data_IF_372849538673
#
_entry.id   IF_372849538673
#
_cell.length_a   1.000
_cell.length_b   1.000
_cell.length_c   1.000
_cell.angle_alpha   90.00
_cell.angle_beta   90.00
_cell.angle_gamma   90.00
#
_symmetry.space_group_name_H-M   'P 1'
#
loop_
_entity.id
_entity.type
_entity.pdbx_description
1 polymer ?
#
# COMPACT_ATOMS: atom_id res chain seq x y z
N UNK A 1 -21.85 -27.93 -5.29
CA UNK A 1 -20.63 -28.67 -4.90
C UNK A 1 -19.93 -27.72 -3.62
N UNK A 2 -20.29 -27.65 -2.47
CA UNK A 2 -19.37 -26.89 -1.24
C UNK A 2 -18.23 -27.48 -1.14
N UNK A 3 -16.43 -26.80 -1.51
CA UNK A 3 -15.74 -27.17 -1.34
C UNK A 3 -15.29 -26.74 0.10
N UNK A 4 -15.14 -27.23 0.91
CA UNK A 4 -14.70 -27.47 2.47
C UNK A 4 -14.10 -26.63 2.79
N UNK A 5 -13.39 -25.77 3.74
CA UNK A 5 -12.38 -25.31 3.74
C UNK A 5 -10.95 -26.51 4.50
N UNK A 6 -9.96 -26.03 3.39
CA UNK A 6 -9.00 -26.82 3.40
C UNK A 6 -8.15 -25.91 4.54
N UNK A 7 -7.45 -26.68 6.24
CA UNK A 7 -6.63 -26.41 7.06
C UNK A 7 -4.94 -26.44 6.46
N UNK A 8 -4.67 -25.94 6.76
CA UNK A 8 -2.98 -25.99 6.71
C UNK A 8 -2.55 -27.09 7.54
N UNK A 9 -1.78 -28.12 7.25
CA UNK A 9 -1.46 -29.37 8.07
C UNK A 9 -0.53 -28.46 9.40
N UNK A 10 -1.02 -28.43 10.80
CA UNK A 10 -0.12 -28.08 11.72
C UNK A 10 1.79 -28.50 11.55
N UNK A 11 1.80 -29.31 11.67
CA UNK A 11 3.36 -29.86 10.92
C UNK A 11 3.90 -29.21 9.82
N UNK A 12 3.38 -28.46 8.87
CA UNK A 12 3.90 -27.40 8.00
C UNK A 12 4.08 -26.31 8.07
N UNK A 13 3.40 -25.67 9.22
CA UNK A 13 3.60 -24.52 9.72
C UNK A 13 4.48 -24.69 11.22
N UNK A 14 4.98 -25.69 11.71
CA UNK A 14 5.68 -25.58 12.99
C UNK A 14 6.96 -26.18 11.83
N UNK A 15 7.19 -26.88 10.92
CA UNK A 15 8.78 -27.05 10.33
C UNK A 15 8.91 -25.92 9.52
N UNK A 16 8.03 -24.62 8.76
CA UNK A 16 8.33 -23.34 8.35
C UNK A 16 8.93 -22.59 9.33
N UNK A 17 7.96 -22.31 10.46
CA UNK A 17 8.43 -21.81 11.44
C UNK A 17 10.14 -21.92 12.01
N UNK A 18 10.20 -23.01 12.67
CA UNK A 18 11.44 -24.07 13.05
C UNK A 18 12.79 -23.88 12.11
N UNK A 19 12.46 -23.64 10.86
CA UNK A 19 13.34 -23.60 9.57
C UNK A 19 13.66 -22.54 9.78
N UNK A 20 12.72 -21.37 9.62
CA UNK A 20 12.67 -19.51 9.51
C UNK A 20 13.60 -18.95 10.74
N UNK A 21 13.27 -19.36 12.28
CA UNK A 21 13.79 -19.11 12.82
C UNK A 21 15.91 -19.38 12.72
N UNK A 22 15.79 -20.57 12.37
CA UNK A 22 16.68 -21.13 12.29
C UNK A 22 18.17 -20.60 11.22
N UNK A 23 17.39 -19.93 10.01
CA UNK A 23 17.69 -19.28 9.38
C UNK A 23 18.16 -17.64 9.46
N UNK A 24 17.22 -16.83 10.41
CA UNK A 24 17.03 -15.78 10.69
C UNK A 24 18.03 -15.84 11.83
N UNK A 25 18.57 -17.07 12.76
CA UNK A 25 19.30 -16.73 13.69
C UNK A 25 21.15 -16.81 13.34
N UNK A 26 21.02 -17.09 11.86
CA UNK A 26 21.79 -17.48 11.12
C UNK A 26 22.94 -18.81 11.27
N UNK A 27 21.66 -19.82 11.65
CA UNK A 27 22.67 -21.19 11.30
C UNK A 27 22.95 -21.77 10.01
N UNK A 28 22.25 -21.34 9.17
CA UNK A 28 22.99 -21.10 8.05
C UNK A 28 22.98 -19.78 7.47
N UNK A 29 23.97 -19.62 7.26
CA UNK A 29 24.50 -17.91 6.47
C UNK A 29 23.69 -17.99 4.98
N UNK A 30 23.40 -17.07 4.26
CA UNK A 30 23.17 -16.46 2.87
C UNK A 30 24.17 -17.27 2.02
N UNK A 31 24.07 -17.71 1.09
CA UNK A 31 24.81 -18.40 0.05
C UNK A 31 24.91 -20.24 0.52
N UNK A 32 24.25 -20.49 2.01
CA UNK A 32 24.24 -22.14 2.38
C UNK A 32 23.73 -22.79 1.74
N UNK A 33 24.07 -23.93 1.62
CA UNK A 33 23.04 -24.88 0.71
C UNK A 33 22.64 -25.71 2.06
N UNK A 34 20.91 -25.93 1.75
CA UNK A 34 20.39 -26.31 3.32
C UNK A 34 20.78 -28.12 3.25
N UNK A 35 20.00 -29.10 4.06
CA UNK A 35 20.49 -29.60 4.17
C UNK A 35 19.37 -30.44 3.05
N UNK A 36 19.41 -32.15 2.63
CA UNK A 36 18.23 -32.08 1.61
C UNK A 36 17.29 -32.72 2.35
N UNK A 37 15.88 -32.90 1.56
CA UNK A 37 14.53 -32.83 2.17
C UNK A 37 14.73 -34.27 3.41
N UNK A 38 14.92 -34.87 2.78
CA UNK A 38 15.56 -36.61 3.96
C UNK A 38 15.87 -36.00 4.90
N UNK A 39 17.16 -35.66 4.69
CA UNK A 39 17.81 -34.99 6.12
C UNK A 39 16.97 -34.32 7.27
N UNK A 40 16.42 -32.89 6.17
CA UNK A 40 15.42 -32.43 7.43
C UNK A 40 14.66 -32.82 7.83
N UNK A 41 13.63 -34.09 7.06
CA UNK A 41 12.45 -34.52 7.53
C UNK A 41 13.35 -35.57 8.77
N UNK A 42 13.74 -36.10 8.53
CA UNK A 42 14.54 -36.76 9.90
C UNK A 42 14.68 -36.11 10.76
N UNK A 43 15.54 -35.09 10.86
CA UNK A 43 16.08 -34.28 11.74
C UNK A 43 14.97 -33.40 12.30
N UNK A 44 13.69 -32.85 11.95
CA UNK A 44 12.27 -32.35 12.28
C UNK A 44 11.23 -33.30 13.18
N UNK A 45 11.95 -34.72 12.40
CA UNK A 45 10.85 -35.52 12.96
C UNK A 45 9.49 -35.45 12.22
N UNK A 46 9.48 -35.46 10.69
CA UNK A 46 8.35 -34.86 10.33
C UNK A 46 7.87 -35.65 8.96
N UNK A 47 7.41 -35.92 7.76
CA UNK A 47 7.20 -36.18 6.57
C UNK A 47 8.03 -35.29 5.41
N UNK A 48 8.85 -36.07 4.48
CA UNK A 48 9.17 -35.54 3.53
C UNK A 48 8.48 -34.27 2.51
N UNK A 49 7.16 -34.36 2.60
CA UNK A 49 6.10 -34.10 2.38
C UNK A 49 5.77 -32.54 2.84
N UNK A 50 5.98 -32.91 4.40
CA UNK A 50 5.55 -31.29 5.04
C UNK A 50 6.90 -30.62 4.68
N UNK A 51 8.51 -30.96 4.53
CA UNK A 51 9.37 -30.46 4.56
C UNK A 51 9.18 -30.02 2.86
N UNK A 52 9.14 -30.50 2.42
CA UNK A 52 8.89 -29.97 0.82
C UNK A 52 8.02 -28.56 0.83
N UNK A 53 6.70 -28.62 1.46
CA UNK A 53 5.97 -27.43 1.41
C UNK A 53 6.38 -26.43 2.51
N UNK A 54 7.01 -26.16 3.84
CA UNK A 54 7.90 -25.78 4.05
C UNK A 54 8.64 -24.88 3.16
N UNK A 55 9.90 -25.87 2.63
CA UNK A 55 10.70 -25.05 1.86
C UNK A 55 9.92 -24.55 1.17
N UNK A 56 9.25 -24.85 0.08
CA UNK A 56 8.39 -23.75 -0.82
C UNK A 56 7.71 -22.83 0.22
N UNK A 57 7.30 -22.56 1.22
CA UNK A 57 6.59 -21.21 2.03
C UNK A 57 7.95 -20.57 2.05
N UNK A 58 9.19 -21.00 2.64
CA UNK A 58 10.39 -20.12 2.66
C UNK A 58 11.12 -19.39 1.61
N UNK A 59 10.47 -20.05 0.54
CA UNK A 59 11.00 -19.96 -1.12
C UNK A 59 9.84 -18.54 -1.47
N UNK A 60 8.93 -18.96 -1.20
CA UNK A 60 7.37 -17.59 -1.34
C UNK A 60 7.79 -16.31 -0.11
N UNK A 61 8.53 -16.90 0.90
CA UNK A 61 8.81 -15.89 1.84
C UNK A 61 10.35 -14.92 1.54
N UNK A 62 11.46 -15.35 -0.07
CA UNK A 62 12.23 -14.92 -0.31
C UNK A 62 13.71 -15.02 0.96
N UNK A 63 13.48 -16.37 1.65
CA UNK A 63 14.36 -16.71 2.69
C UNK A 63 15.59 -17.66 2.07
N UNK A 64 14.76 -18.83 0.69
CA UNK A 64 15.61 -19.68 -0.42
C UNK A 64 15.40 -19.79 -0.94
N UNK A 65 15.50 -20.38 -2.04
CA UNK A 65 15.54 -20.51 -3.40
C UNK A 65 16.27 -21.73 -3.82
N UNK A 66 15.22 -22.86 -4.63
CA UNK A 66 15.67 -24.16 -5.13
C UNK A 66 16.12 -23.89 -6.60
N UNK A 67 17.80 -24.85 -6.40
CA UNK A 67 18.54 -24.39 -7.67
C UNK A 67 18.37 -25.87 -8.60
N UNK A 68 17.46 -26.50 -9.73
CA UNK A 68 17.84 -27.66 -10.23
C UNK A 68 18.58 -28.01 -10.28
N UNK A 69 19.04 -28.98 -9.69
CA UNK A 69 20.15 -30.58 -9.95
C UNK A 69 21.05 -30.13 -8.14
N UNK A 70 21.07 -29.08 -7.96
CA UNK A 70 21.81 -28.53 -6.92
C UNK A 70 21.25 -28.47 -5.63
N UNK A 71 20.46 -28.37 -5.27
CA UNK A 71 19.21 -28.47 -3.82
C UNK A 71 18.63 -27.26 -3.52
N UNK A 72 18.49 -26.74 -2.16
CA UNK A 72 17.78 -25.36 -1.86
C UNK A 72 18.84 -24.55 -1.04
N UNK A 73 19.34 -23.03 -1.29
CA UNK A 73 19.96 -22.61 -1.37
C UNK A 73 19.27 -21.74 0.18
N UNK A 74 19.83 -20.80 0.85
CA UNK A 74 19.76 -19.53 1.68
C UNK A 74 20.07 -18.37 1.02
N UNK A 75 19.04 -17.56 0.48
CA UNK A 75 19.49 -16.19 -0.32
C UNK A 75 18.92 -15.11 0.45
N UNK A 76 18.57 -15.05 1.88
CA UNK A 76 18.69 -14.11 3.01
C UNK A 76 17.93 -14.82 4.55
N UNK A 77 18.48 -14.18 5.32
CA UNK A 77 18.54 -14.36 6.56
C UNK A 77 16.94 -13.67 6.90
N UNK A 78 16.60 -12.50 6.42
CA UNK A 78 15.13 -12.23 6.85
C UNK A 78 14.24 -12.03 5.74
N UNK A 79 13.10 -12.13 5.62
CA UNK A 79 11.89 -12.45 5.09
C UNK A 79 11.77 -11.24 4.12
N UNK A 80 11.65 -11.11 2.91
CA UNK A 80 11.40 -9.99 2.07
C UNK A 80 10.26 -9.09 2.41
N UNK A 81 10.41 -8.30 3.63
CA UNK A 81 8.95 -7.25 3.88
C UNK A 81 8.77 -7.07 2.47
N UNK A 82 7.10 -7.91 2.52
CA UNK A 82 6.31 -7.64 1.56
C UNK A 82 6.16 -6.40 1.82
N UNK A 83 5.45 -5.60 0.47
CA UNK A 83 5.48 -4.02 0.03
C UNK A 83 4.33 -3.21 1.00
N UNK A 84 3.25 -4.07 1.51
CA UNK A 84 2.21 -3.79 2.40
C UNK A 84 2.94 -3.60 3.61
N UNK A 85 3.73 -4.73 4.54
CA UNK A 85 4.40 -3.97 5.93
C UNK A 85 5.60 -2.87 5.48
N UNK A 86 5.92 -3.05 4.25
CA UNK A 86 7.15 -1.56 4.35
C UNK A 86 6.07 -0.77 4.50
N UNK A 87 5.23 -0.23 3.75
CA UNK A 87 4.09 1.09 3.52
C UNK A 87 3.47 1.14 4.86
N UNK A 88 3.23 -0.16 5.48
CA UNK A 88 2.44 0.62 7.22
C UNK A 88 3.82 0.69 8.38
N UNK A 89 4.51 1.03 7.76
CA UNK A 89 5.95 1.30 8.74
C UNK A 89 6.07 2.99 7.80
N UNK A 90 6.28 3.29 6.84
CA UNK A 90 6.94 4.35 6.64
C UNK A 90 5.56 5.36 7.06
N UNK A 91 6.89 7.05 7.42
CA UNK A 91 6.69 7.79 7.91
C UNK A 91 5.62 8.53 7.03
N UNK A 92 4.50 9.58 7.73
CA UNK A 92 3.35 10.46 7.40
C UNK A 92 4.49 11.16 6.11
N UNK A 93 5.48 11.96 6.32
CA UNK A 93 6.35 12.94 5.34
C UNK A 93 6.47 11.96 4.12
N UNK A 94 6.98 10.51 4.49
CA UNK A 94 7.25 9.84 3.15
C UNK A 94 6.10 9.29 2.64
N UNK A 95 4.83 9.44 2.90
CA UNK A 95 3.76 8.73 2.29
C UNK A 95 3.05 10.06 1.64
N UNK A 96 3.88 11.27 2.09
CA UNK A 96 3.16 12.63 1.52
C UNK A 96 3.62 13.20 0.08
N UNK A 97 4.99 12.80 0.22
CA UNK A 97 6.08 12.77 -0.63
C UNK A 97 5.84 11.47 -2.09
N UNK A 98 5.40 10.41 -1.62
CA UNK A 98 4.70 9.68 -2.43
C UNK A 98 3.41 9.83 -3.48
N UNK A 99 2.39 10.70 -2.06
CA UNK A 99 1.30 11.08 -2.54
C UNK A 99 1.42 12.24 -4.01
N UNK A 100 2.40 13.03 -3.40
CA UNK A 100 2.68 14.07 -4.15
C UNK A 100 3.03 13.53 -6.00
N UNK A 101 4.48 12.56 -5.90
CA UNK A 101 4.68 11.90 -6.89
C UNK A 101 3.59 11.30 -7.58
N UNK A 102 2.45 10.48 -6.94
CA UNK A 102 1.43 9.81 -7.78
C UNK A 102 0.28 10.89 -8.07
N UNK A 103 -0.32 11.57 -7.18
CA UNK A 103 -1.42 12.41 -7.35
C UNK A 103 -1.59 13.72 -8.59
N UNK A 104 -0.20 14.10 -8.29
CA UNK A 104 0.02 15.56 -9.18
C UNK A 104 -0.09 15.14 -10.45
N UNK A 105 1.19 13.64 -10.77
CA UNK A 105 0.75 13.41 -12.39
C UNK A 105 -0.50 13.14 -12.43
N UNK A 106 -1.17 12.13 -12.18
CA UNK A 106 -2.78 11.75 -11.97
C UNK A 106 -3.71 12.51 -12.63
N UNK A 107 -3.63 14.02 -11.80
CA UNK A 107 -3.82 15.41 -11.73
C UNK A 107 -4.30 15.98 -13.53
N UNK A 108 -2.60 15.93 -13.70
CA UNK A 108 -2.63 16.33 -14.91
C UNK A 108 -2.73 15.59 -16.45
N UNK A 109 -2.57 14.39 -16.28
CA UNK A 109 -3.40 12.82 -16.53
C UNK A 109 -4.79 13.05 -17.08
N UNK A 110 -5.77 12.96 -15.96
CA UNK A 110 -7.13 13.57 -15.81
C UNK A 110 -7.31 14.83 -16.92
N UNK A 111 -6.93 15.71 -16.23
CA UNK A 111 -7.45 17.09 -16.91
C UNK A 111 -7.26 16.83 -18.41
N UNK A 112 -6.48 16.08 -19.20
CA UNK A 112 -6.18 16.18 -20.39
C UNK A 112 -6.79 14.69 -20.97
N UNK A 113 -7.59 13.58 -20.25
CA UNK A 113 -7.64 12.30 -20.93
C UNK A 113 -9.39 12.14 -20.27
N UNK A 114 -10.31 13.30 -19.11
CA UNK A 114 -11.19 13.38 -19.03
C UNK A 114 -12.70 13.22 -19.35
N UNK A 115 -13.35 12.07 -19.25
CA UNK A 115 -14.79 11.93 -19.94
C UNK A 115 -15.67 12.67 -19.14
N UNK A 116 -17.28 12.71 -20.27
CA UNK A 116 -18.28 12.97 -19.66
C UNK A 116 -18.79 12.69 -17.98
N UNK A 117 -18.24 11.41 -18.11
CA UNK A 117 -18.89 10.65 -17.06
C UNK A 117 -18.04 10.97 -15.90
N UNK A 118 -16.36 11.16 -16.51
CA UNK A 118 -15.29 11.12 -15.09
C UNK A 118 -15.76 12.80 -14.51
N UNK A 119 -16.12 13.67 -15.52
CA UNK A 119 -16.56 15.33 -14.66
C UNK A 119 -17.45 14.81 -13.70
N UNK A 120 -19.06 13.87 -14.47
CA UNK A 120 -20.16 13.73 -13.36
C UNK A 120 -19.35 13.22 -12.16
N UNK A 121 -18.65 12.06 -11.75
CA UNK A 121 -18.25 11.30 -11.10
C UNK A 121 -17.34 12.21 -10.09
N UNK A 122 -16.71 13.16 -10.59
CA UNK A 122 -15.94 14.14 -9.82
C UNK A 122 -16.60 15.02 -8.97
N UNK A 123 -17.39 15.85 -9.70
CA UNK A 123 -18.37 16.90 -8.92
C UNK A 123 -19.10 15.81 -7.79
N UNK A 124 -19.43 14.54 -8.13
CA UNK A 124 -20.08 13.53 -6.95
C UNK A 124 -19.37 13.56 -5.89
N UNK A 125 -18.52 13.24 -6.16
CA UNK A 125 -17.21 13.07 -5.31
C UNK A 125 -16.85 14.15 -4.20
N UNK A 126 -16.46 15.15 -5.14
CA UNK A 126 -16.70 16.59 -4.39
C UNK A 126 -17.53 16.68 -3.59
N UNK A 127 -18.70 16.70 -3.65
CA UNK A 127 -20.45 16.69 -2.95
C UNK A 127 -20.50 15.79 -1.63
N UNK A 128 -20.03 14.46 -1.76
CA UNK A 128 -19.94 13.45 -0.95
C UNK A 128 -19.01 14.07 0.10
N UNK A 129 -17.86 14.87 -0.31
CA UNK A 129 -16.87 15.02 0.53
C UNK A 129 -16.78 16.46 1.55
N UNK A 130 -18.01 17.37 0.99
CA UNK A 130 -18.29 18.85 1.84
C UNK A 130 -19.55 17.83 2.39
N UNK A 131 -20.56 17.11 2.10
CA UNK A 131 -21.44 16.24 3.48
C UNK A 131 -20.38 15.78 4.55
N UNK A 132 -19.78 15.07 4.17
CA UNK A 132 -18.72 14.44 4.79
C UNK A 132 -18.27 14.90 6.21
N UNK A 133 -18.03 16.56 5.82
CA UNK A 133 -17.70 17.50 6.82
C UNK A 133 -18.72 17.49 7.90
N UNK A 134 -19.53 17.24 8.02
CA UNK A 134 -20.49 17.17 9.05
C UNK A 134 -20.39 15.75 9.75
N UNK A 135 -19.55 14.58 9.38
CA UNK A 135 -19.24 13.47 9.89
C UNK A 135 -17.72 13.51 11.06
N UNK A 136 -17.84 12.07 11.65
CA UNK A 136 -16.58 11.98 12.14
C UNK A 136 -15.10 12.28 11.23
N UNK A 137 -14.13 12.38 11.55
CA UNK A 137 -13.17 12.21 10.81
C UNK A 137 -12.92 10.74 10.09
N UNK A 138 -12.92 9.78 10.46
CA UNK A 138 -12.48 8.62 9.81
C UNK A 138 -13.66 8.76 8.56
N UNK A 139 -14.92 9.19 8.43
CA UNK A 139 -16.16 9.21 7.15
C UNK A 139 -15.49 10.41 6.80
N UNK A 140 -14.70 11.32 7.10
CA UNK A 140 -14.60 12.42 6.08
C UNK A 140 -13.23 12.06 5.50
N UNK A 141 -12.26 11.50 5.76
CA UNK A 141 -10.78 11.26 5.24
C UNK A 141 -11.05 10.09 4.39
N UNK A 142 -12.64 9.02 4.28
CA UNK A 142 -12.99 7.90 3.68
C UNK A 142 -13.59 8.49 2.12
N UNK A 143 -13.78 10.05 2.38
CA UNK A 143 -14.98 10.95 1.37
C UNK A 143 -13.47 11.34 0.91
N UNK A 144 -12.67 12.10 1.65
CA UNK A 144 -11.39 13.25 0.94
C UNK A 144 -10.38 11.65 0.10
N UNK A 145 -9.81 10.55 0.47
CA UNK A 145 -9.71 9.88 -0.41
C UNK A 145 -10.11 9.44 -1.52
N UNK A 146 -11.58 9.25 -1.76
CA UNK A 146 -12.80 8.47 -2.52
C UNK A 146 -12.79 9.52 -4.04
N UNK A 147 -13.01 11.10 -3.47
CA UNK A 147 -12.83 11.98 -4.72
C UNK A 147 -11.34 11.91 -5.28
N UNK A 148 -10.21 11.43 -4.39
CA UNK A 148 -8.62 11.88 -5.13
C UNK A 148 -8.76 10.01 -5.89
N UNK A 149 -9.17 8.86 -5.09
CA UNK A 149 -9.90 7.85 -6.58
C UNK A 149 -10.10 8.29 -7.52
N UNK A 150 -11.13 9.20 -8.14
CA UNK A 150 -12.27 9.09 -8.96
C UNK A 150 -11.13 10.43 -9.85
N UNK A 151 -10.12 11.06 -9.45
CA UNK A 151 -9.23 11.83 -9.71
C UNK A 151 -8.44 11.01 -10.80
N UNK A 152 -7.62 9.92 -9.80
CA UNK A 152 -6.66 8.99 -10.13
C UNK A 152 -7.36 8.21 -11.18
N UNK A 153 -8.25 7.75 -11.06
CA UNK A 153 -8.98 7.23 -12.15
C UNK A 153 -9.28 7.50 -13.56
N UNK A 154 -9.75 8.59 -13.47
CA UNK A 154 -9.87 9.89 -14.51
C UNK A 154 -8.47 10.21 -15.58
N UNK A 155 -7.85 9.69 -14.53
CA UNK A 155 -5.82 9.76 -15.79
C UNK A 155 -6.30 8.67 -16.91
N UNK A 156 -7.16 7.85 -16.75
CA UNK A 156 -7.17 6.72 -17.86
C UNK A 156 -5.99 5.61 -18.39
N UNK A 157 -5.08 5.39 -16.79
CA UNK A 157 -3.74 5.05 -16.90
C UNK A 157 -3.99 4.06 -15.55
N UNK A 158 -3.88 2.68 -16.09
CA UNK A 158 -4.50 1.48 -15.23
C UNK A 158 -3.66 1.05 -14.02
N UNK A 159 -2.19 1.18 -14.72
CA UNK A 159 -0.78 1.55 -13.99
C UNK A 159 -0.41 2.13 -12.57
N UNK A 160 -1.31 3.49 -12.79
CA UNK A 160 -1.31 4.26 -11.92
C UNK A 160 -2.18 4.33 -11.03
N UNK A 161 -3.59 3.70 -11.80
CA UNK A 161 -4.87 3.32 -10.52
C UNK A 161 -4.53 2.37 -9.70
N UNK A 162 -3.82 1.42 -10.48
CA UNK A 162 -3.16 -0.08 -9.46
C UNK A 162 -2.21 0.25 -8.37
N UNK A 163 -1.25 1.45 -8.76
CA UNK A 163 -0.18 2.09 -7.85
C UNK A 163 -1.02 2.46 -6.31
N UNK A 164 -1.81 3.60 -7.13
CA UNK A 164 -2.73 4.12 -6.03
C UNK A 164 -3.40 3.25 -4.87
N UNK A 165 -3.98 2.27 -5.75
CA UNK A 165 -4.63 1.45 -4.97
C UNK A 165 -4.47 0.81 -4.19
N UNK A 166 -2.83 0.82 -4.22
CA UNK A 166 -2.46 -0.53 -3.32
C UNK A 166 -1.73 0.40 -2.20
N UNK A 167 -1.90 1.74 -2.39
CA UNK A 167 -0.90 3.19 -1.53
C UNK A 167 -2.22 3.39 -0.69
N UNK A 168 -3.54 3.09 -0.92
CA UNK A 168 -4.24 3.86 -0.28
C UNK A 168 -4.43 3.52 0.98
N UNK A 169 -4.39 1.86 1.35
CA UNK A 169 -4.44 1.74 3.11
C UNK A 169 -3.37 1.99 3.91
N UNK A 170 -2.38 3.05 3.74
CA UNK A 170 -1.90 3.30 4.35
C UNK A 170 -1.72 4.78 4.14
N UNK A 171 -2.42 5.33 3.18
CA UNK A 171 -2.28 7.35 3.10
C UNK A 171 -3.29 6.93 4.09
N UNK A 172 -5.01 6.28 3.98
CA UNK A 172 -5.91 6.64 4.96
C UNK A 172 -5.56 6.55 5.87
N UNK A 173 -4.99 5.38 6.84
CA UNK A 173 -4.42 5.75 8.52
C UNK A 173 -3.29 6.73 8.82
N UNK A 174 -2.30 7.28 7.77
CA UNK A 174 -2.00 8.67 7.99
C UNK A 174 -2.77 9.87 8.14
N UNK A 175 -3.63 9.99 7.20
CA UNK A 175 -4.37 11.24 6.84
C UNK A 175 -5.32 11.34 8.56
N UNK A 176 -5.76 9.92 8.72
CA UNK A 176 -6.43 10.40 10.27
C UNK A 176 -5.21 10.68 11.02
N UNK A 177 -4.13 10.04 11.14
CA UNK A 177 -3.30 10.60 12.12
C UNK A 177 -3.07 11.72 12.11
N UNK A 178 -3.31 12.42 11.09
CA UNK A 178 -2.69 13.50 10.74
C UNK A 178 -3.65 15.05 10.87
N UNK A 179 -4.70 14.46 10.47
CA UNK A 179 -6.37 15.21 10.95
C UNK A 179 -6.00 15.45 12.40
N UNK A 180 -6.03 13.75 13.46
CA UNK A 180 -5.95 14.48 14.51
C UNK A 180 -4.68 14.89 15.08
N UNK A 181 -3.63 14.93 14.96
CA UNK A 181 -2.57 15.05 15.19
C UNK A 181 -2.24 16.75 15.20
N UNK A 182 -2.60 17.44 14.16
CA UNK A 182 -2.62 18.56 13.66
C UNK A 182 -4.28 19.25 14.08
N UNK A 183 -5.28 18.86 14.56
CA UNK A 183 -6.56 19.03 14.55
C UNK A 183 -7.06 20.02 13.28
N UNK A 184 -6.92 19.55 12.41
CA UNK A 184 -7.04 20.27 10.81
C UNK A 184 -7.99 20.78 10.77
N UNK A 185 -9.93 19.83 11.50
CA UNK A 185 -10.98 20.58 11.49
C UNK A 185 -10.98 21.00 12.85
N UNK A 186 -10.90 21.41 13.98
CA UNK A 186 -11.68 21.98 14.83
C UNK A 186 -12.03 23.29 14.44
N UNK A 187 -11.29 24.14 13.29
CA UNK A 187 -11.96 25.30 13.46
C UNK A 187 -12.68 25.64 12.18
N UNK A 188 -12.63 24.32 11.23
CA UNK A 188 -12.93 24.39 9.55
C UNK A 188 -12.74 22.67 9.80
N UNK A 189 -14.36 22.46 9.99
CA UNK A 189 -14.56 21.23 9.64
C UNK A 189 -14.43 20.60 8.08
N UNK A 190 -14.82 21.24 7.14
CA UNK A 190 -14.33 21.23 5.70
C UNK A 190 -13.36 21.25 5.69
N UNK A 191 -12.02 21.34 6.08
CA UNK A 191 -10.62 21.50 6.22
C UNK A 191 -9.82 21.46 4.42
N UNK A 192 -9.59 22.13 3.55
CA UNK A 192 -9.08 22.16 2.31
C UNK A 192 -10.14 21.45 1.01
N UNK A 193 -11.61 22.52 1.34
CA UNK A 193 -12.23 22.33 0.45
C UNK A 193 -12.22 23.12 -0.78
N UNK A 194 -11.58 24.66 -0.55
CA UNK A 194 -11.17 25.06 -1.32
C UNK A 194 -10.20 24.71 -2.20
N UNK A 195 -9.20 24.33 -1.75
CA UNK A 195 -8.15 23.40 -2.72
C UNK A 195 -9.06 22.33 -3.36
N UNK A 196 -9.62 21.57 -3.20
CA UNK A 196 -10.27 20.55 -4.03
C UNK A 196 -10.81 20.65 -4.88
N UNK A 197 -12.25 22.06 -4.35
CA UNK A 197 -12.85 22.75 -5.64
C UNK A 197 -11.59 23.63 -6.70
N UNK A 198 -10.80 23.71 -6.36
CA UNK A 198 -9.74 24.30 -7.22
C UNK A 198 -9.23 23.35 -8.34
N UNK A 199 -9.02 22.49 -7.79
CA UNK A 199 -8.27 20.84 -8.73
C UNK A 199 -9.27 20.13 -9.21
N UNK A 200 -10.32 19.96 -8.60
CA UNK A 200 -11.91 19.60 -9.35
C UNK A 200 -12.16 20.50 -10.66
N UNK A 201 -12.05 21.67 -10.64
CA UNK A 201 -12.51 22.70 -11.52
C UNK A 201 -11.70 22.55 -12.52
N UNK A 202 -9.98 23.04 -12.18
CA UNK A 202 -9.06 22.55 -12.93
C UNK A 202 -9.18 21.20 -14.23
N UNK A 203 -9.50 20.10 -13.42
CA UNK A 203 -9.40 19.00 -14.12
C UNK A 203 -10.71 18.97 -15.24
N UNK A 204 -11.76 19.68 -14.62
CA UNK A 204 -13.05 19.65 -15.36
C UNK A 204 -12.92 20.80 -16.68
N UNK A 205 -11.69 21.85 -16.27
CA UNK A 205 -11.51 22.50 -17.81
C UNK A 205 -10.70 22.12 -18.94
N UNK A 206 -10.33 21.04 -18.06
CA UNK A 206 -8.76 20.71 -18.84
C UNK A 206 -7.81 21.19 -18.66
N UNK A 207 -7.13 21.60 -17.64
CA UNK A 207 -6.08 22.99 -17.38
C UNK A 207 -5.49 21.63 -16.80
N UNK A 208 -4.51 21.08 -17.30
CA UNK A 208 -3.31 20.20 -16.59
C UNK A 208 -2.14 20.75 -15.81
N UNK A 209 -1.99 22.20 -16.21
CA UNK A 209 -0.68 23.44 -15.63
C UNK A 209 -1.66 23.22 -13.93
N UNK A 210 -2.76 23.98 -14.18
CA UNK A 210 -3.61 24.79 -12.99
C UNK A 210 -4.26 23.57 -12.23
N UNK A 211 -4.64 22.08 -12.71
CA UNK A 211 -4.78 20.69 -11.52
C UNK A 211 -3.45 20.25 -11.01
N UNK A 212 -2.28 20.51 -11.49
CA UNK A 212 -1.02 19.81 -11.14
C UNK A 212 -0.71 20.94 -10.14
N UNK A 213 -0.60 21.83 -10.47
CA UNK A 213 -0.28 23.04 -9.41
C UNK A 213 -1.37 23.24 -7.90
N UNK A 214 -2.52 23.35 -8.34
CA UNK A 214 -3.69 23.37 -7.37
C UNK A 214 -3.02 22.41 -6.50
N UNK A 215 -3.06 20.91 -6.45
CA UNK A 215 -2.77 19.62 -5.65
C UNK A 215 -1.37 19.74 -4.93
N UNK A 216 -0.32 20.29 -6.00
CA UNK A 216 0.92 20.05 -5.55
C UNK A 216 0.68 21.45 -3.86
N UNK A 217 0.34 22.59 -4.33
CA UNK A 217 0.34 23.35 -3.46
C UNK A 217 -0.61 23.10 -1.99
N UNK A 218 -1.25 22.20 -2.24
CA UNK A 218 -2.13 21.47 -1.45
C UNK A 218 -1.11 20.90 -0.33
N UNK A 219 -0.92 19.51 -1.09
CA UNK A 219 0.08 18.86 -0.04
C UNK A 219 1.37 19.47 0.04
N UNK A 220 1.61 20.44 -0.15
CA UNK A 220 2.98 20.91 0.04
C UNK A 220 3.01 21.67 1.42
N UNK A 221 2.16 22.58 1.28
CA UNK A 221 1.39 23.32 2.39
C UNK A 221 1.69 22.46 3.43
N UNK A 222 0.73 21.04 3.54
CA UNK A 222 0.73 20.23 4.35
C UNK A 222 2.22 19.58 4.60
N UNK A 223 3.23 19.33 4.12
CA UNK A 223 4.14 18.91 4.31
C UNK A 223 4.89 20.25 5.38
N UNK A 224 4.95 21.44 4.98
CA UNK A 224 5.11 22.79 5.51
C UNK A 224 5.01 22.33 6.96
N UNK A 225 3.50 22.40 7.20
CA UNK A 225 3.28 22.07 8.76
C UNK A 225 3.89 20.95 9.20
N UNK A 226 4.32 19.58 8.81
CA UNK A 226 4.73 18.33 9.10
C UNK A 226 6.24 18.45 9.55
N UNK A 227 6.62 19.41 8.92
CA UNK A 227 8.35 19.43 9.19
C UNK A 227 8.32 21.03 9.88
N UNK A 228 7.59 21.48 10.75
CA UNK A 228 7.37 22.14 11.53
C UNK A 228 6.89 21.64 13.27
N UNK A 229 6.55 20.61 12.92
CA UNK A 229 6.06 19.69 14.19
C UNK A 229 7.68 19.43 14.80
#
# INVERSE_FOLDING_TARGET
MSLGALRPSPLVEQATEHLREQITDGEWAVGTKLPGETALAKSLGVGRSTVREALRALAGAGLVQARQGSGVFVIATKPKEDWSTQLRQAVITDVYEVRMLLEVEAAQLAAQRRTEEDITALHEALARRREAANAGNAEFVEADIALHRVMVAAAHNPVLTGLFTEFVPVLQRRLLDLVELLSLRSDNPNHGDAGHAVLVNAVVQGDAEAAGRALRDELQQTLALLYSL
#
